data_IF_399348371949
#
_entry.id   IF_399348371949
#
_cell.length_a   1.000
_cell.length_b   1.000
_cell.length_c   1.000
_cell.angle_alpha   90.00
_cell.angle_beta   90.00
_cell.angle_gamma   90.00
#
_symmetry.space_group_name_H-M   'P 1'
#
loop_
_entity.id
_entity.type
_entity.pdbx_description
1 polymer ?
#
# COMPACT_ATOMS: atom_id res chain seq x y z
N UNK A 1 -3.17 -20.35 -2.04
CA UNK A 1 -2.17 -19.05 -2.26
C UNK A 1 -1.42 -19.32 -1.34
N UNK A 2 -0.61 -19.90 -0.64
CA UNK A 2 0.55 -19.75 -0.28
C UNK A 2 1.85 -18.88 0.02
N UNK A 3 1.84 -18.36 1.51
CA UNK A 3 2.67 -17.32 1.92
C UNK A 3 4.34 -17.66 1.95
N UNK A 4 4.48 -19.15 2.32
CA UNK A 4 5.82 -19.16 2.27
C UNK A 4 6.57 -18.96 0.61
N UNK A 5 7.79 -18.53 0.80
CA UNK A 5 8.61 -17.94 -0.38
C UNK A 5 7.84 -17.66 -0.99
N UNK A 6 6.86 -16.61 -1.32
CA UNK A 6 6.93 -15.54 -1.94
C UNK A 6 7.68 -14.53 -1.33
N UNK A 7 7.68 -13.64 -2.37
CA UNK A 7 8.28 -12.09 -2.60
C UNK A 7 7.62 -10.87 -2.27
N UNK A 8 8.08 -10.41 -1.40
CA UNK A 8 7.18 -8.94 -0.81
C UNK A 8 7.52 -7.67 -0.96
N UNK A 9 7.24 -6.82 -1.85
CA UNK A 9 7.74 -5.63 -2.13
C UNK A 9 7.19 -4.63 -1.29
N UNK A 10 7.52 -3.86 -0.76
CA UNK A 10 7.36 -2.41 0.37
C UNK A 10 7.73 -1.39 -0.44
N UNK A 11 6.51 -0.49 -0.50
CA UNK A 11 6.95 0.79 -1.36
C UNK A 11 6.91 2.19 0.02
N UNK A 12 8.18 1.81 0.92
CA UNK A 12 7.88 2.98 2.06
C UNK A 12 8.11 1.99 3.20
N UNK A 13 9.70 2.31 3.96
CA UNK A 13 10.22 1.44 5.24
C UNK A 13 9.99 2.23 6.27
N UNK A 14 9.15 2.93 6.26
CA UNK A 14 8.80 3.49 7.75
C UNK A 14 8.32 2.51 8.99
N UNK A 15 7.59 3.12 9.82
CA UNK A 15 7.59 2.19 11.15
C UNK A 15 6.48 0.85 10.77
N UNK A 16 5.50 1.41 9.94
CA UNK A 16 4.46 0.39 9.51
C UNK A 16 4.86 -0.42 8.18
N UNK A 17 5.52 0.08 7.76
CA UNK A 17 6.73 -0.45 6.49
C UNK A 17 7.59 -1.90 6.99
N UNK A 18 8.44 -1.48 8.30
CA UNK A 18 9.15 -2.21 9.26
C UNK A 18 8.16 -3.41 9.75
N UNK A 19 6.92 -2.78 9.91
CA UNK A 19 6.14 -3.40 11.40
C UNK A 19 5.46 -4.80 10.33
N UNK A 20 5.23 -4.41 9.05
CA UNK A 20 4.51 -4.88 7.99
C UNK A 20 5.89 -6.19 7.12
N UNK A 21 6.96 -5.81 7.33
CA UNK A 21 7.80 -7.01 6.78
C UNK A 21 8.16 -7.85 7.83
N UNK A 22 8.45 -7.25 9.13
CA UNK A 22 8.58 -8.61 10.14
C UNK A 22 7.56 -9.80 10.34
N UNK A 23 6.27 -9.36 10.00
CA UNK A 23 5.28 -10.21 9.90
C UNK A 23 5.03 -10.91 8.40
N UNK A 24 5.52 -10.26 7.22
CA UNK A 24 5.67 -11.29 5.98
C UNK A 24 6.85 -12.37 6.30
N UNK A 25 8.17 -12.11 7.01
CA UNK A 25 9.34 -12.39 7.40
C UNK A 25 8.77 -13.53 8.00
N UNK A 26 8.07 -13.37 9.29
CA UNK A 26 7.16 -14.05 9.94
C UNK A 26 6.65 -15.51 9.43
N UNK A 27 5.90 -15.42 8.23
CA UNK A 27 4.92 -16.07 7.27
C UNK A 27 6.46 -16.65 6.36
N UNK A 28 7.53 -16.43 6.71
CA UNK A 28 9.04 -17.29 5.11
C UNK A 28 8.59 -17.00 3.92
N UNK A 29 8.03 -15.01 3.83
CA UNK A 29 8.19 -14.46 2.17
C UNK A 29 9.71 -14.09 2.47
N UNK A 30 9.94 -13.70 1.39
CA UNK A 30 11.60 -13.00 0.90
C UNK A 30 10.74 -11.73 0.98
N UNK A 31 11.54 -10.38 1.66
CA UNK A 31 10.93 -9.04 2.34
C UNK A 31 12.52 -8.21 0.79
N UNK A 32 11.64 -7.17 0.21
CA UNK A 32 12.49 -6.45 -0.32
C UNK A 32 11.77 -5.03 -0.22
N UNK A 33 12.41 -3.84 -0.43
CA UNK A 33 11.87 -2.53 -0.38
C UNK A 33 12.52 -1.76 -1.16
N UNK A 34 11.63 -0.85 -1.36
CA UNK A 34 11.56 0.46 -2.51
C UNK A 34 11.76 1.78 -1.51
N UNK A 35 12.55 2.46 -1.51
CA UNK A 35 12.66 3.82 -0.62
C UNK A 35 12.54 4.80 -1.36
N UNK A 36 11.23 5.93 -1.15
CA UNK A 36 10.60 6.91 -1.70
C UNK A 36 11.54 8.15 -1.54
N UNK A 37 12.13 8.36 -0.31
CA UNK A 37 13.04 9.62 -0.43
C UNK A 37 14.51 9.31 -0.05
N UNK A 38 14.81 8.03 -0.53
CA UNK A 38 16.10 7.59 -0.74
C UNK A 38 16.94 7.91 0.31
N UNK A 39 16.55 7.94 1.88
CA UNK A 39 17.03 8.47 3.24
C UNK A 39 16.83 7.31 4.01
N UNK A 40 15.66 6.54 3.97
CA UNK A 40 15.99 5.14 4.57
C UNK A 40 17.10 4.10 4.27
N UNK A 41 17.87 3.62 4.86
CA UNK A 41 18.94 3.03 4.76
C UNK A 41 18.11 1.66 5.51
N UNK A 42 17.81 0.95 5.41
CA UNK A 42 17.45 -1.08 5.96
C UNK A 42 18.79 -1.91 6.13
N UNK A 43 19.53 -2.11 7.05
CA UNK A 43 20.98 -3.30 6.29
C UNK A 43 19.83 -4.94 6.70
N UNK A 44 18.59 -5.11 7.02
CA UNK A 44 17.74 -5.82 7.12
C UNK A 44 17.75 -6.67 6.01
N UNK A 45 16.58 -5.94 5.01
CA UNK A 45 16.15 -5.34 4.01
C UNK A 45 17.01 -5.35 2.64
N UNK A 46 16.58 -5.63 1.72
CA UNK A 46 17.03 -5.60 0.19
C UNK A 46 16.48 -4.80 -0.48
N UNK A 47 17.38 -3.11 -0.79
CA UNK A 47 16.81 -2.18 -1.34
C UNK A 47 16.53 -2.55 -2.82
N UNK A 48 15.77 -2.06 -3.27
CA UNK A 48 15.48 -2.17 -4.79
C UNK A 48 14.89 -1.14 -5.58
N UNK A 49 15.07 -0.96 -6.53
CA UNK A 49 14.21 0.58 -7.45
C UNK A 49 12.82 -0.08 -7.74
N UNK A 50 12.07 0.55 -8.21
CA UNK A 50 10.86 0.56 -8.11
C UNK A 50 10.04 -0.51 -9.23
N UNK A 51 10.88 -0.28 -10.49
CA UNK A 51 10.67 -0.98 -11.36
C UNK A 51 11.16 -2.89 -11.28
N UNK A 52 12.32 -2.76 -11.08
CA UNK A 52 12.79 -4.33 -10.09
C UNK A 52 11.70 -4.63 -9.01
N UNK A 53 10.89 -3.97 -7.95
CA UNK A 53 10.17 -4.27 -7.01
C UNK A 53 8.76 -5.22 -7.57
N UNK A 54 8.33 -3.92 -8.80
CA UNK A 54 6.80 -4.07 -9.43
C UNK A 54 7.22 -5.61 -10.60
N UNK A 55 7.93 -5.64 -10.97
CA UNK A 55 8.51 -6.84 -11.65
C UNK A 55 8.62 -8.07 -11.45
N UNK A 56 8.86 -8.09 -9.70
CA UNK A 56 9.40 -9.48 -9.43
C UNK A 56 8.58 -9.95 -7.76
N UNK A 57 7.74 -8.79 -7.59
CA UNK A 57 7.19 -8.96 -6.36
C UNK A 57 5.63 -9.86 -6.55
N UNK A 58 5.33 -11.22 -5.95
CA UNK A 58 4.06 -11.39 -5.41
C UNK A 58 2.91 -10.55 -4.58
N UNK A 59 3.06 -10.04 -3.67
CA UNK A 59 2.83 -9.07 -3.02
C UNK A 59 3.41 -7.44 -2.58
N UNK A 60 2.71 -6.42 -3.12
CA UNK A 60 3.29 -5.07 -3.05
C UNK A 60 2.32 -4.15 -2.60
N UNK A 61 2.91 -3.93 -0.80
CA UNK A 61 2.37 -2.81 0.02
C UNK A 61 2.89 -1.66 0.05
N UNK A 62 2.01 -0.66 0.06
CA UNK A 62 2.50 0.59 0.15
C UNK A 62 2.65 0.98 1.35
N UNK A 63 3.32 1.35 1.93
CA UNK A 63 3.54 2.15 3.59
C UNK A 63 4.28 3.87 2.94
N UNK A 64 4.31 4.72 2.01
CA UNK A 64 4.83 5.65 2.10
C UNK A 64 4.10 6.74 2.03
N UNK A 65 4.10 8.23 2.66
CA UNK A 65 3.79 9.49 2.42
C UNK A 65 2.90 9.53 1.47
N UNK A 66 1.88 10.27 0.96
CA UNK A 66 1.66 11.03 -0.24
C UNK A 66 2.45 12.70 0.07
N UNK A 67 2.91 12.86 -0.85
CA UNK A 67 3.61 13.99 -1.37
C UNK A 67 4.20 14.00 -2.89
N UNK A 68 4.96 15.12 -3.27
CA UNK A 68 4.59 15.43 -4.55
C UNK A 68 5.60 14.57 -5.43
N UNK A 69 6.97 13.63 -4.34
CA UNK A 69 7.43 12.77 -5.33
C UNK A 69 6.56 11.56 -4.72
N UNK A 70 5.66 11.22 -4.25
CA UNK A 70 4.85 9.58 -4.14
C UNK A 70 3.31 9.96 -4.82
N UNK A 71 3.02 11.08 -4.91
CA UNK A 71 1.96 11.39 -6.06
C UNK A 71 1.76 10.38 -7.45
N UNK A 72 0.78 9.77 -7.89
CA UNK A 72 1.02 9.21 -8.99
C UNK A 72 2.00 8.33 -8.97
N UNK A 73 3.12 7.82 -7.78
CA UNK A 73 3.81 7.11 -7.83
C UNK A 73 3.68 5.74 -8.70
N UNK A 74 2.64 5.32 -8.91
CA UNK A 74 2.18 4.29 -9.66
C UNK A 74 1.00 4.22 -10.29
N UNK A 75 1.32 5.03 -11.77
CA UNK A 75 0.63 4.94 -13.16
C UNK A 75 0.71 3.76 -14.05
N UNK A 76 0.04 3.54 -14.86
CA UNK A 76 -0.20 3.03 -16.50
C UNK A 76 1.67 2.48 -16.85
N UNK A 77 2.39 3.47 -17.15
CA UNK A 77 3.46 2.94 -17.34
C UNK A 77 4.53 2.23 -16.37
N UNK A 78 4.40 1.85 -15.67
CA UNK A 78 4.69 1.12 -14.22
C UNK A 78 4.31 0.19 -14.02
N UNK A 79 2.82 0.48 -13.35
CA UNK A 79 2.05 -0.84 -13.21
C UNK A 79 1.47 -1.94 -14.48
N UNK A 80 1.84 -1.51 -15.76
CA UNK A 80 1.65 -2.40 -16.57
C UNK A 80 3.25 -3.47 -16.53
N UNK A 81 4.23 -3.73 -15.80
CA UNK A 81 5.37 -3.97 -15.43
C UNK A 81 4.84 -5.34 -13.90
N UNK A 82 4.09 -4.93 -13.37
CA UNK A 82 3.33 -5.46 -12.16
C UNK A 82 3.52 -7.17 -12.57
N UNK A 83 3.73 -7.85 -11.94
CA UNK A 83 4.06 -9.37 -12.47
C UNK A 83 2.45 -10.05 -12.34
N UNK A 84 2.13 -11.05 -13.44
CA UNK A 84 0.29 -11.00 -13.41
C UNK A 84 0.52 -12.20 -11.81
N UNK A 85 -0.71 -12.28 -11.82
CA UNK A 85 -1.15 -12.72 -10.39
C UNK A 85 -0.71 -12.03 -9.22
N UNK A 86 -0.42 -10.91 -9.45
CA UNK A 86 0.16 -10.00 -8.11
C UNK A 86 -0.80 -9.34 -7.12
N UNK A 87 -0.46 -9.18 -5.77
CA UNK A 87 -1.33 -8.62 -5.34
C UNK A 87 -1.14 -7.03 -4.62
N UNK A 88 -1.88 -5.89 -4.87
CA UNK A 88 -1.54 -4.85 -4.73
C UNK A 88 -2.06 -4.22 -3.71
N UNK A 89 -2.05 -3.84 -2.93
CA UNK A 89 -2.14 -2.78 -1.35
C UNK A 89 -1.70 -1.94 -1.22
N UNK A 90 -2.90 -1.12 -0.79
CA UNK A 90 -3.07 0.49 -0.38
C UNK A 90 -3.69 1.11 0.36
N UNK A 91 -3.32 0.64 1.70
CA UNK A 91 -3.66 1.13 3.00
C UNK A 91 -3.33 2.31 3.48
N UNK A 92 -2.39 3.00 2.70
CA UNK A 92 -1.66 4.32 2.99
C UNK A 92 -2.41 5.78 2.79
N UNK A 93 -2.54 6.32 1.26
CA UNK A 93 -3.02 7.18 1.30
C UNK A 93 -3.67 7.03 -0.54
N UNK A 94 -4.82 7.29 -0.72
CA UNK A 94 -5.05 8.10 -2.04
C UNK A 94 -4.25 8.45 -2.23
N UNK A 95 -4.51 8.69 -4.21
CA UNK A 95 -3.36 9.72 -5.08
C UNK A 95 -2.00 9.34 -4.68
N UNK A 96 -1.38 8.03 -4.56
CA UNK A 96 -0.25 7.09 -4.86
C UNK A 96 -0.34 6.77 -5.49
N UNK A 97 -1.43 5.97 -6.17
CA UNK A 97 -2.04 5.31 -7.06
C UNK A 97 -2.61 6.11 -7.92
N UNK A 98 -2.25 6.04 -9.51
CA UNK A 98 -3.26 7.09 -10.05
C UNK A 98 -4.68 5.97 -10.05
N UNK A 99 -5.80 6.55 -9.32
CA UNK A 99 -6.90 5.63 -10.08
C UNK A 99 -7.68 5.17 -11.15
N UNK A 100 -7.19 6.02 -12.17
CA UNK A 100 -7.88 5.80 -13.74
C UNK A 100 -6.86 4.61 -14.19
N UNK A 101 -5.50 5.23 -14.12
CA UNK A 101 -4.56 4.17 -14.69
C UNK A 101 -4.79 2.71 -13.75
N UNK A 102 -4.92 2.45 -12.49
CA UNK A 102 -5.04 1.26 -11.63
C UNK A 102 -6.31 0.54 -12.53
N UNK A 103 -7.55 1.43 -12.68
CA UNK A 103 -8.69 0.71 -13.01
C UNK A 103 -8.60 -0.03 -14.77
N UNK A 104 -7.66 0.58 -15.45
CA UNK A 104 -7.32 0.21 -16.43
C UNK A 104 -6.40 -0.60 -16.37
N UNK A 105 -5.55 -0.79 -15.95
CA UNK A 105 -4.87 -1.87 -15.67
C UNK A 105 -5.57 -3.18 -14.63
N UNK A 106 -6.56 -3.17 -14.22
CA UNK A 106 -7.40 -4.40 -13.54
C UNK A 106 -7.84 -4.97 -14.82
N UNK A 107 -8.43 -4.22 -15.75
CA UNK A 107 -9.26 -4.56 -16.65
C UNK A 107 -8.30 -5.31 -18.19
N UNK A 108 -7.10 -5.21 -17.55
CA UNK A 108 -5.84 -5.50 -18.85
C UNK A 108 -5.06 -6.51 -18.47
N UNK A 109 -5.22 -6.91 -17.02
CA UNK A 109 -4.47 -8.03 -16.38
C UNK A 109 -4.50 -8.73 -15.37
N UNK A 110 -4.31 -9.64 -14.86
CA UNK A 110 -4.44 -10.67 -13.54
C UNK A 110 -3.70 -9.91 -12.66
N UNK A 111 -4.46 -9.28 -12.38
CA UNK A 111 -3.81 -8.45 -10.64
C UNK A 111 -4.93 -8.67 -9.38
N UNK A 112 -4.43 -8.64 -7.99
CA UNK A 112 -5.92 -8.23 -6.79
C UNK A 112 -5.01 -7.66 -6.31
N UNK A 113 -6.27 -6.57 -5.92
CA UNK A 113 -5.91 -5.41 -5.77
C UNK A 113 -6.98 -4.70 -4.54
N UNK A 114 -6.02 -4.44 -3.19
CA UNK A 114 -6.89 -4.22 -2.01
C UNK A 114 -6.83 -2.84 -2.08
N UNK A 115 -7.73 -1.93 -1.79
CA UNK A 115 -7.59 -0.61 -2.08
C UNK A 115 -8.10 0.43 -0.49
N UNK A 116 -7.72 0.68 0.31
CA UNK A 116 -8.70 1.39 1.65
C UNK A 116 -8.69 2.72 1.67
N UNK A 117 -7.89 3.24 0.75
CA UNK A 117 -7.68 4.78 0.42
C UNK A 117 -8.11 5.02 -0.95
N UNK A 118 -8.86 6.30 -1.24
CA UNK A 118 -8.80 7.12 -2.45
C UNK A 118 -8.63 8.45 -2.12
N UNK A 119 -8.28 8.97 -3.63
CA UNK A 119 -7.99 10.42 -3.42
C UNK A 119 -8.67 11.41 -3.89
N UNK A 120 -10.37 11.10 -3.30
CA UNK A 120 -11.11 11.43 -2.40
C UNK A 120 -12.27 11.28 -1.81
N UNK A 121 -12.13 11.25 -0.79
CA UNK A 121 -13.35 10.89 0.15
C UNK A 121 -14.10 11.60 1.16
N UNK A 122 -15.38 11.06 1.04
CA UNK A 122 -15.95 10.20 0.30
C UNK A 122 -15.57 9.51 -0.79
N UNK A 123 -15.25 8.06 -1.13
CA UNK A 123 -15.29 8.34 -2.84
C UNK A 123 -16.76 8.38 -3.86
N UNK A 124 -16.02 9.31 -4.84
CA UNK A 124 -17.20 9.46 -5.39
C UNK A 124 -17.79 8.70 -6.63
N UNK A 125 -18.89 8.91 -7.17
CA UNK A 125 -19.72 7.94 -8.45
C UNK A 125 -19.24 7.59 -9.34
N UNK A 126 -18.26 9.14 -9.71
CA UNK A 126 -17.44 9.13 -10.93
C UNK A 126 -16.00 8.33 -10.58
N UNK A 127 -15.31 7.56 -9.61
CA UNK A 127 -14.70 7.39 -9.24
C UNK A 127 -14.05 6.01 -10.33
N UNK A 128 -13.14 5.94 -11.28
CA UNK A 128 -13.04 5.26 -12.29
C UNK A 128 -12.96 3.43 -11.51
N UNK A 129 -12.42 3.30 -10.27
CA UNK A 129 -12.22 2.45 -9.87
C UNK A 129 -13.56 1.22 -9.69
N UNK A 130 -15.01 2.41 -9.37
CA UNK A 130 -16.06 1.73 -9.27
C UNK A 130 -16.90 1.33 -10.72
N UNK A 131 -16.07 1.56 -11.64
CA UNK A 131 -16.26 1.33 -13.30
C UNK A 131 -15.62 0.14 -13.59
N UNK A 132 -14.46 -0.66 -12.73
CA UNK A 132 -13.96 -1.77 -13.22
C UNK A 132 -14.76 -3.11 -13.49
N UNK A 133 -14.62 -3.77 -14.87
CA UNK A 133 -15.49 -5.05 -15.42
C UNK A 133 -14.55 -6.07 -14.44
N UNK A 134 -13.80 -6.18 -14.29
CA UNK A 134 -12.83 -7.39 -13.36
C UNK A 134 -13.13 -7.41 -11.81
N UNK A 135 -14.24 -7.03 -11.51
CA UNK A 135 -14.65 -6.67 -10.19
C UNK A 135 -14.17 -7.69 -9.04
N UNK A 136 -14.02 -9.09 -9.84
CA UNK A 136 -13.11 -10.06 -8.64
C UNK A 136 -11.93 -9.54 -8.65
N UNK A 137 -11.04 -8.91 -9.10
CA UNK A 137 -9.78 -8.43 -8.75
C UNK A 137 -9.42 -7.27 -7.97
N UNK A 138 -10.44 -6.36 -7.36
CA UNK A 138 -10.74 -5.08 -6.98
C UNK A 138 -11.69 -5.24 -5.32
N UNK A 139 -11.21 -5.35 -4.07
CA UNK A 139 -11.36 -5.14 -3.24
C UNK A 139 -11.16 -3.61 -2.76
N UNK A 140 -12.86 -2.94 -2.58
CA UNK A 140 -12.14 -1.67 -1.87
C UNK A 140 -12.82 -1.45 -0.58
N UNK A 141 -12.31 -0.67 0.11
CA UNK A 141 -12.64 -0.73 1.91
C UNK A 141 -12.81 0.90 1.99
N UNK A 142 -13.52 1.58 2.87
CA UNK A 142 -14.15 2.55 3.12
C UNK A 142 -12.79 3.13 4.44
N UNK A 143 -11.81 3.37 4.31
CA UNK A 143 -10.99 3.81 5.01
C UNK A 143 -10.75 3.31 6.34
N UNK A 144 -10.95 1.93 6.37
CA UNK A 144 -10.83 1.56 7.84
C UNK A 144 -9.72 0.43 8.39
N UNK A 145 -8.96 0.48 7.58
CA UNK A 145 -7.59 -0.56 7.68
C UNK A 145 -6.58 0.04 8.88
N UNK A 146 -7.25 0.85 9.92
CA UNK A 146 -6.39 1.61 11.47
C UNK A 146 -7.71 1.43 11.98
N UNK A 147 -9.13 1.01 11.88
CA UNK A 147 -10.69 1.31 12.71
C UNK A 147 -10.54 0.19 13.56
N UNK A 148 -9.96 -0.60 13.93
CA UNK A 148 -10.04 -2.12 15.18
C UNK A 148 -9.93 -0.97 16.62
N UNK A 149 -10.58 -1.96 17.13
CA UNK A 149 -11.42 -1.18 18.50
C UNK A 149 -10.22 -0.98 19.32
N UNK A 150 -9.08 -1.33 19.52
CA UNK A 150 -7.87 -1.58 20.10
C UNK A 150 -7.03 -0.37 19.71
N UNK A 151 -6.88 -0.15 18.49
CA UNK A 151 -6.31 0.99 17.69
C UNK A 151 -6.83 2.46 18.03
N UNK A 152 -8.41 2.51 17.55
CA UNK A 152 -9.29 3.23 18.01
C UNK A 152 -9.43 3.63 19.56
N UNK A 153 -8.93 2.28 20.77
CA UNK A 153 -9.20 3.30 21.95
C UNK A 153 -7.65 3.72 22.62
N UNK A 154 -6.58 3.38 21.53
CA UNK A 154 -5.14 3.84 21.54
C UNK A 154 -5.05 5.31 21.37
N UNK A 155 -5.60 5.10 20.41
CA UNK A 155 -6.00 6.56 19.30
C UNK A 155 -6.42 7.80 20.33
N UNK A 156 -7.54 7.88 21.05
CA UNK A 156 -8.40 8.75 21.74
C UNK A 156 -7.60 8.64 23.30
N UNK A 157 -6.87 7.58 23.28
CA UNK A 157 -6.20 7.77 25.14
C UNK A 157 -5.10 8.46 24.85
N UNK A 158 -4.21 8.61 23.69
CA UNK A 158 -3.49 9.13 23.12
C UNK A 158 -3.46 10.47 22.63
N UNK A 159 -4.23 10.77 22.40
CA UNK A 159 -5.00 12.37 21.97
C UNK A 159 -5.14 12.91 23.88
N UNK A 160 -6.03 12.23 24.70
CA UNK A 160 -6.26 12.87 25.63
C UNK A 160 -4.99 13.26 26.53
N UNK A 161 -4.06 12.54 26.36
CA UNK A 161 -2.72 12.30 27.46
C UNK A 161 -1.71 13.64 27.10
N UNK A 162 -1.68 13.77 25.24
CA UNK A 162 -1.30 14.79 24.75
C UNK A 162 -2.30 16.50 25.19
N UNK A 163 -3.35 16.36 25.17
CA UNK A 163 -4.09 17.57 25.62
C UNK A 163 -3.78 18.21 27.27
N UNK A 164 -3.56 16.78 27.81
CA UNK A 164 -3.13 17.22 29.22
C UNK A 164 -1.82 17.73 29.12
N UNK A 165 -0.86 17.54 28.87
CA UNK A 165 0.46 17.61 28.84
C UNK A 165 0.38 19.41 27.99
N UNK A 166 -0.54 19.15 27.17
CA UNK A 166 -0.13 20.89 26.88
C UNK A 166 -1.14 21.77 27.60
N UNK A 167 -1.69 21.27 28.53
CA UNK A 167 -2.53 22.52 29.53
C UNK A 167 -2.29 22.24 30.86
N UNK A 168 -1.77 21.28 31.50
CA UNK A 168 -0.50 21.25 32.76
C UNK A 168 1.35 21.14 32.18
#
# INVERSE_FOLDING_TARGET
FELDGKKVGIIGLGDIGRNFAKKAEAFDCEVVYFSTSGKNSNSEYKRVELDELLKTCDIISIHCPLNENTKDLLNYENMKNIKDGAILLNLGRGGIINESDLAKIIDEKEIYCGIDVVSVEPILESNPLLKVKNKEQLLLTPHIGWASIEARRKLISLVAKNIESFIF
#
